data_IF_336038258306
#
_entry.id   IF_336038258306
#
_cell.length_a   1.000
_cell.length_b   1.000
_cell.length_c   1.000
_cell.angle_alpha   90.00
_cell.angle_beta   90.00
_cell.angle_gamma   90.00
#
_symmetry.space_group_name_H-M   'P 1'
#
loop_
_entity.id
_entity.type
_entity.pdbx_description
1 polymer ?
#
# COMPACT_ATOMS: atom_id res chain seq x y z
N UNK A 1 -34.24 -31.07 -13.18
CA UNK A 1 -33.03 -31.81 -12.55
C UNK A 1 -32.01 -30.57 -12.06
N UNK A 2 -32.56 -31.17 -10.10
CA UNK A 2 -31.83 -31.16 -9.29
C UNK A 2 -30.33 -30.75 -8.84
N UNK A 3 -29.97 -30.36 -8.12
CA UNK A 3 -31.04 -30.19 -6.43
C UNK A 3 -29.77 -29.04 -5.86
N UNK A 4 -30.73 -28.09 -5.02
CA UNK A 4 -30.38 -27.22 -3.57
C UNK A 4 -29.35 -28.59 -2.78
N UNK A 5 -28.18 -27.82 -2.71
CA UNK A 5 -27.39 -28.14 -1.27
C UNK A 5 -26.30 -26.81 -0.87
N UNK A 6 -25.81 -26.71 0.53
CA UNK A 6 -26.94 -26.22 1.36
C UNK A 6 -26.28 -25.09 1.99
N UNK A 7 -27.47 -24.63 2.86
CA UNK A 7 -27.44 -23.73 3.42
C UNK A 7 -26.99 -23.73 4.99
N UNK A 8 -26.19 -22.78 5.51
CA UNK A 8 -26.17 -22.74 7.06
C UNK A 8 -25.23 -23.20 7.89
N UNK A 9 -24.26 -22.28 8.18
CA UNK A 9 -24.20 -22.38 10.07
C UNK A 9 -23.03 -21.19 10.54
N UNK A 10 -23.46 -20.34 10.50
CA UNK A 10 -23.66 -19.25 11.92
C UNK A 10 -24.31 -20.05 13.07
N UNK A 11 -23.12 -20.11 13.72
CA UNK A 11 -23.43 -19.82 15.32
C UNK A 11 -22.00 -19.89 16.25
N UNK A 12 -21.77 -18.77 16.74
CA UNK A 12 -21.85 -17.91 18.16
C UNK A 12 -20.79 -18.95 19.16
N UNK A 13 -20.44 -18.28 19.80
CA UNK A 13 -19.77 -17.91 20.91
C UNK A 13 -18.91 -17.07 21.53
N UNK A 14 -19.76 -16.48 21.77
CA UNK A 14 -19.34 -15.33 23.27
C UNK A 14 -19.62 -15.94 24.70
N UNK A 15 -18.23 -16.42 25.42
CA UNK A 15 -18.65 -16.75 26.47
C UNK A 15 -17.48 -15.59 27.76
N UNK A 16 -18.26 -14.99 28.44
CA UNK A 16 -17.57 -14.24 29.78
C UNK A 16 -16.87 -15.60 30.46
N UNK A 17 -15.92 -15.39 31.52
CA UNK A 17 -15.26 -16.15 32.54
C UNK A 17 -14.37 -14.96 33.19
N UNK A 18 -15.25 -14.89 34.26
CA UNK A 18 -14.49 -13.72 35.58
C UNK A 18 -13.89 -14.03 35.81
N UNK A 19 -12.61 -13.66 36.39
CA UNK A 19 -11.89 -13.19 37.78
C UNK A 19 -11.84 -14.38 39.09
N UNK A 20 -10.82 -15.14 38.90
CA UNK A 20 -10.23 -15.05 40.23
C UNK A 20 -8.51 -14.89 40.60
N UNK A 21 -8.44 -13.77 41.13
CA UNK A 21 -7.02 -13.99 41.96
C UNK A 21 -7.28 -14.97 43.21
N UNK A 22 -5.63 -15.21 43.64
CA UNK A 22 -5.76 -15.34 45.31
C UNK A 22 -3.81 -15.04 45.62
N UNK A 23 -3.68 -15.23 46.41
CA UNK A 23 -2.79 -14.49 47.36
C UNK A 23 -1.43 -13.97 47.41
N UNK A 24 -1.33 -13.04 48.14
CA UNK A 24 0.48 -12.62 48.65
C UNK A 24 0.52 -13.11 49.57
N UNK A 25 1.84 -14.08 49.34
CA UNK A 25 3.17 -14.37 50.77
C UNK A 25 4.05 -14.96 50.44
N UNK A 26 5.15 -14.75 50.33
CA UNK A 26 6.54 -15.54 50.45
C UNK A 26 8.06 -15.24 50.52
N UNK A 27 8.30 -14.57 50.95
CA UNK A 27 10.04 -13.97 51.15
C UNK A 27 10.67 -15.10 50.84
N UNK A 28 11.78 -14.81 49.80
CA UNK A 28 12.89 -15.32 50.32
C UNK A 28 14.22 -15.41 49.40
N UNK A 29 15.14 -14.08 49.30
CA UNK A 29 16.38 -14.67 49.41
C UNK A 29 17.05 -15.33 48.22
N UNK A 30 17.92 -14.81 47.13
CA UNK A 30 19.68 -15.15 47.57
C UNK A 30 20.03 -14.52 45.43
N UNK A 31 21.15 -13.37 45.67
CA UNK A 31 21.88 -13.44 44.96
C UNK A 31 22.11 -13.50 43.53
N UNK A 32 22.47 -12.47 42.71
CA UNK A 32 23.09 -12.80 41.61
C UNK A 32 22.70 -13.69 40.49
N UNK A 33 22.51 -13.68 39.61
CA UNK A 33 23.18 -13.29 37.84
C UNK A 33 21.50 -13.19 36.86
N UNK A 34 22.19 -12.69 35.63
CA UNK A 34 21.45 -12.09 34.65
C UNK A 34 20.84 -11.56 34.19
N UNK A 35 20.81 -10.11 33.94
CA UNK A 35 19.69 -9.15 34.10
C UNK A 35 19.56 -9.30 32.17
N UNK A 36 19.40 -10.53 31.94
CA UNK A 36 19.09 -10.43 30.24
C UNK A 36 17.79 -9.79 29.62
N UNK A 37 17.58 -9.50 28.62
CA UNK A 37 16.14 -8.64 28.01
C UNK A 37 15.76 -7.68 28.61
N UNK A 38 16.46 -6.36 28.37
CA UNK A 38 15.74 -5.25 27.89
C UNK A 38 16.40 -4.11 27.14
N UNK A 39 17.03 -4.61 26.16
CA UNK A 39 17.85 -4.13 24.72
C UNK A 39 17.19 -4.77 23.46
N UNK A 40 16.30 -5.20 23.39
CA UNK A 40 15.81 -6.27 21.78
C UNK A 40 14.48 -5.77 21.47
N UNK A 41 14.26 -4.14 21.64
CA UNK A 41 12.81 -4.06 21.53
C UNK A 41 12.88 -2.45 19.92
N UNK A 42 13.92 -2.53 19.16
CA UNK A 42 13.49 -1.62 18.35
C UNK A 42 14.21 -1.85 16.88
N UNK A 43 14.18 -2.94 16.55
CA UNK A 43 14.63 -3.27 15.07
C UNK A 43 12.92 -4.15 14.12
N UNK A 44 11.57 -4.31 15.41
CA UNK A 44 10.69 -5.39 14.91
C UNK A 44 10.23 -4.40 13.66
N UNK A 45 9.88 -3.52 13.65
CA UNK A 45 9.02 -2.46 12.70
C UNK A 45 9.46 -2.18 11.25
N UNK A 46 11.12 -1.87 11.15
CA UNK A 46 11.33 -1.68 9.46
C UNK A 46 10.59 -2.70 8.35
N UNK A 47 10.30 -4.15 8.69
CA UNK A 47 10.30 -5.33 7.77
C UNK A 47 8.94 -4.93 7.25
N UNK A 48 7.49 -4.71 8.45
CA UNK A 48 6.03 -4.17 7.34
C UNK A 48 6.01 -3.62 6.54
N UNK A 49 6.83 -2.62 6.24
CA UNK A 49 6.92 -1.43 5.25
C UNK A 49 7.55 -2.12 3.81
N UNK A 50 8.44 -3.02 3.92
CA UNK A 50 9.14 -3.19 2.40
C UNK A 50 8.32 -4.07 1.86
N UNK A 51 7.43 -5.08 2.05
CA UNK A 51 6.41 -5.93 1.81
C UNK A 51 5.75 -4.98 1.21
N UNK A 52 4.69 -3.81 1.58
CA UNK A 52 3.92 -3.62 1.14
C UNK A 52 3.98 -2.65 -0.34
N UNK A 53 5.45 -2.01 -0.14
CA UNK A 53 5.83 -1.48 -1.52
C UNK A 53 6.07 -2.59 -2.75
N UNK A 54 6.96 -3.56 -2.08
CA UNK A 54 6.98 -4.89 -2.52
C UNK A 54 6.18 -5.37 -4.06
N UNK A 55 4.82 -5.24 -2.97
CA UNK A 55 4.12 -6.02 -3.61
C UNK A 55 3.43 -5.34 -4.33
N UNK A 56 2.98 -3.72 -4.23
CA UNK A 56 3.08 -2.72 -5.18
C UNK A 56 3.74 -2.86 -6.66
N UNK A 57 4.85 -2.74 -6.29
CA UNK A 57 5.18 -3.28 -7.67
C UNK A 57 5.33 -4.13 -8.51
N UNK A 58 5.13 -5.59 -7.62
CA UNK A 58 4.71 -6.79 -8.93
C UNK A 58 3.53 -6.41 -9.24
N UNK A 59 2.49 -6.09 -8.37
CA UNK A 59 0.96 -5.24 -9.43
C UNK A 59 1.41 -4.66 -10.27
N UNK A 60 2.00 -3.48 -9.83
CA UNK A 60 2.29 -2.62 -11.25
C UNK A 60 3.10 -3.33 -12.37
N UNK A 61 4.45 -3.90 -12.00
CA UNK A 61 4.47 -5.10 -13.65
C UNK A 61 3.73 -5.51 -13.76
N UNK A 62 2.85 -5.86 -12.96
CA UNK A 62 1.59 -7.19 -14.05
C UNK A 62 0.90 -6.22 -14.69
N UNK A 63 0.55 -4.89 -14.52
CA UNK A 63 -0.16 -4.00 -14.76
C UNK A 63 0.43 -3.56 -16.46
N UNK A 64 1.56 -3.25 -16.28
CA UNK A 64 2.40 -2.56 -17.06
C UNK A 64 2.52 -4.01 -18.41
N UNK A 65 2.61 -5.03 -18.05
CA UNK A 65 2.55 -6.44 -19.15
C UNK A 65 1.29 -6.33 -19.77
N UNK A 66 -0.20 -6.05 -18.84
CA UNK A 66 -1.20 -5.90 -20.03
C UNK A 66 -1.25 -4.29 -20.34
N UNK A 67 -0.49 -3.40 -20.19
CA UNK A 67 -0.25 -2.37 -21.09
C UNK A 67 0.46 -2.60 -22.63
N UNK A 68 1.22 -3.07 -22.32
CA UNK A 68 1.81 -3.94 -23.44
C UNK A 68 1.33 -4.54 -24.25
N UNK A 69 0.65 -5.68 -23.38
CA UNK A 69 -0.34 -7.12 -24.57
C UNK A 69 -1.77 -5.79 -25.06
N UNK A 70 -1.55 -4.35 -24.76
CA UNK A 70 -2.42 -3.53 -25.62
C UNK A 70 -4.40 -4.26 -25.38
N UNK A 71 -3.95 -4.32 -23.40
CA UNK A 71 -5.02 -4.65 -23.02
C UNK A 71 -5.51 -3.56 -22.15
N UNK A 72 -5.49 -2.42 -22.97
CA UNK A 72 -5.72 -0.77 -22.19
C UNK A 72 -6.70 -0.89 -21.35
N UNK A 73 -7.84 -1.35 -21.55
CA UNK A 73 -8.74 -0.84 -20.26
C UNK A 73 -8.79 -1.61 -19.01
N UNK A 74 -7.72 -2.90 -18.99
CA UNK A 74 -7.48 -4.08 -17.65
C UNK A 74 -6.45 -3.20 -17.15
N UNK A 75 -5.49 -2.65 -18.07
CA UNK A 75 -4.63 -2.11 -17.66
C UNK A 75 -4.78 -0.81 -16.49
N UNK A 76 -5.42 0.09 -17.23
CA UNK A 76 -6.37 1.27 -16.68
C UNK A 76 -6.69 1.30 -15.26
N UNK A 77 -7.58 0.05 -15.01
CA UNK A 77 -8.22 -0.17 -14.12
C UNK A 77 -7.05 -0.79 -12.84
N UNK A 78 -5.53 -1.65 -13.18
CA UNK A 78 -5.35 -2.27 -12.44
C UNK A 78 -4.47 -0.44 -11.87
N UNK A 79 -3.82 0.30 -12.85
CA UNK A 79 -3.28 1.13 -12.43
C UNK A 79 -4.09 2.40 -11.55
N UNK A 80 -5.34 2.48 -11.50
CA UNK A 80 -6.40 2.96 -11.30
C UNK A 80 -6.63 2.92 -9.78
N UNK A 81 -6.46 1.50 -9.32
CA UNK A 81 -6.65 1.01 -7.96
C UNK A 81 -5.17 0.63 -7.02
N UNK A 82 -3.84 0.94 -8.25
CA UNK A 82 -2.65 1.37 -7.38
C UNK A 82 -2.14 2.77 -7.10
N UNK A 83 -2.94 3.28 -8.06
CA UNK A 83 -2.79 4.93 -7.83
C UNK A 83 -3.73 5.10 -6.36
N UNK A 84 -4.91 4.87 -6.05
CA UNK A 84 -5.83 4.89 -5.25
C UNK A 84 -5.07 4.92 -4.13
N UNK A 85 -4.58 3.49 -4.10
CA UNK A 85 -3.30 2.75 -3.22
C UNK A 85 -2.37 3.64 -2.46
N UNK A 86 -2.06 4.52 -3.51
CA UNK A 86 -1.06 5.34 -3.34
C UNK A 86 0.08 5.71 -4.31
N UNK A 87 0.35 4.47 -5.31
CA UNK A 87 1.74 4.14 -5.93
C UNK A 87 1.45 5.19 -7.12
N UNK A 88 2.68 5.88 -6.80
CA UNK A 88 2.96 7.05 -7.66
C UNK A 88 3.08 6.73 -9.24
N UNK A 89 4.11 5.97 -9.11
CA UNK A 89 4.14 5.63 -10.76
C UNK A 89 2.90 4.98 -11.96
N UNK A 90 1.65 4.43 -11.13
CA UNK A 90 0.47 3.63 -11.62
C UNK A 90 -0.39 5.11 -11.72
N UNK A 91 -0.15 6.05 -11.19
CA UNK A 91 -0.57 7.42 -10.36
C UNK A 91 -0.65 8.39 -11.67
N UNK A 92 0.64 8.13 -12.36
CA UNK A 92 1.50 8.74 -13.68
C UNK A 92 0.81 8.59 -15.09
N UNK A 93 0.92 7.13 -15.06
CA UNK A 93 0.09 6.46 -15.67
C UNK A 93 -1.20 6.60 -16.31
N UNK A 94 -2.39 6.65 -14.72
CA UNK A 94 -3.32 7.00 -15.33
C UNK A 94 -3.50 7.89 -15.69
N UNK A 95 -3.17 8.95 -15.14
CA UNK A 95 -3.26 10.46 -15.80
C UNK A 95 -2.94 11.20 -17.13
N UNK A 96 -2.10 9.95 -17.72
CA UNK A 96 -1.37 10.05 -19.05
C UNK A 96 -2.46 9.34 -19.94
N UNK A 97 -2.94 8.41 -19.16
CA UNK A 97 -4.16 7.47 -19.64
C UNK A 97 -5.58 8.44 -20.05
N UNK A 98 -5.89 8.82 -18.56
CA UNK A 98 -6.96 9.87 -18.64
C UNK A 98 -6.76 11.11 -20.00
N UNK A 99 -6.01 11.68 -19.82
CA UNK A 99 -5.59 12.96 -20.57
C UNK A 99 -5.55 12.40 -22.30
N UNK A 100 -4.59 11.58 -22.70
CA UNK A 100 -4.62 10.76 -24.05
C UNK A 100 -5.66 9.64 -24.63
N UNK A 101 -6.76 9.63 -23.39
CA UNK A 101 -7.68 8.13 -24.29
C UNK A 101 -8.07 7.89 -25.57
N UNK A 102 -8.21 8.19 -26.03
CA UNK A 102 -8.80 8.62 -27.62
C UNK A 102 -7.71 8.69 -28.63
N UNK A 103 -6.65 9.60 -28.38
CA UNK A 103 -5.35 9.72 -29.02
C UNK A 103 -4.33 8.60 -29.35
N UNK A 104 -4.60 8.13 -27.96
CA UNK A 104 -3.31 7.18 -28.07
C UNK A 104 -3.70 5.58 -28.13
N UNK A 105 -5.23 5.03 -27.51
CA UNK A 105 -5.99 4.34 -26.64
C UNK A 105 -6.72 3.69 -27.47
N UNK A 106 -7.54 4.83 -28.70
CA UNK A 106 -8.95 4.52 -29.39
C UNK A 106 -10.10 4.69 -27.85
N UNK A 107 -9.77 4.62 -26.82
CA UNK A 107 -10.82 4.50 -25.76
C UNK A 107 -10.66 5.69 -24.88
N UNK A 108 -12.32 5.94 -24.44
CA UNK A 108 -12.19 7.14 -23.61
C UNK A 108 -11.70 6.51 -21.85
N UNK A 109 -11.27 6.62 -20.88
CA UNK A 109 -11.25 6.37 -19.77
C UNK A 109 -12.09 7.44 -19.35
N UNK A 110 -12.55 7.08 -18.03
CA UNK A 110 -13.14 8.10 -17.19
C UNK A 110 -12.67 7.47 -15.77
N UNK A 111 -12.76 8.82 -14.56
CA UNK A 111 -12.28 8.42 -13.24
C UNK A 111 -13.40 9.89 -12.57
N UNK A 112 -13.46 9.51 -11.50
CA UNK A 112 -14.11 10.67 -10.77
C UNK A 112 -13.41 11.34 -10.49
N UNK A 113 -13.80 12.91 -10.63
CA UNK A 113 -12.75 14.41 -10.33
C UNK A 113 -12.21 14.27 -9.13
N UNK A 114 -12.59 13.80 -8.11
CA UNK A 114 -11.80 14.03 -6.67
C UNK A 114 -10.67 12.47 -6.74
N UNK A 115 -10.93 11.69 -7.61
CA UNK A 115 -9.63 10.40 -7.80
C UNK A 115 -8.79 11.01 -8.51
N UNK A 116 -9.09 11.89 -9.16
CA UNK A 116 -7.82 12.34 -10.44
C UNK A 116 -7.22 13.58 -9.35
N UNK A 117 -7.95 13.93 -8.80
CA UNK A 117 -7.36 15.35 -8.18
C UNK A 117 -6.65 14.70 -6.64
N UNK A 118 -6.77 13.58 -6.42
CA UNK A 118 -5.75 12.29 -5.57
C UNK A 118 -4.50 12.41 -6.14
N UNK A 119 -4.86 11.96 -6.99
CA UNK A 119 -3.41 11.40 -7.78
C UNK A 119 -2.95 12.34 -8.79
N UNK A 120 -3.38 13.66 -8.82
CA UNK A 120 -2.89 14.76 -9.53
C UNK A 120 -1.72 14.91 -8.37
N UNK A 121 -2.37 15.17 -7.09
CA UNK A 121 -1.65 15.68 -5.91
C UNK A 121 -0.77 14.76 -5.64
N UNK A 122 -0.35 13.65 -5.32
CA UNK A 122 0.45 12.39 -4.90
C UNK A 122 1.25 12.83 -5.74
N UNK A 123 1.07 12.65 -7.36
CA UNK A 123 2.24 12.61 -8.36
C UNK A 123 3.25 14.41 -8.14
N UNK A 124 2.70 15.20 -7.81
CA UNK A 124 3.12 16.49 -7.56
C UNK A 124 3.95 16.75 -6.37
N UNK A 125 3.43 15.82 -5.42
CA UNK A 125 4.57 16.32 -4.04
C UNK A 125 5.41 15.04 -4.20
N UNK A 126 5.29 13.91 -5.21
CA UNK A 126 6.46 12.76 -5.33
C UNK A 126 7.50 13.22 -6.35
N UNK A 127 6.93 14.59 -7.01
CA UNK A 127 7.79 15.42 -8.03
C UNK A 127 8.81 15.93 -7.99
N UNK A 128 10.38 15.72 -7.18
CA UNK A 128 11.41 16.38 -6.72
C UNK A 128 11.35 17.52 -7.67
N UNK A 129 11.32 18.88 -6.83
CA UNK A 129 11.71 20.48 -7.71
C UNK A 129 12.66 20.35 -7.94
N UNK A 130 13.49 20.88 -9.40
CA UNK A 130 14.89 20.93 -9.64
C UNK A 130 14.94 22.04 -8.62
N UNK A 131 15.71 21.91 -7.57
CA UNK A 131 16.16 23.07 -7.15
C UNK A 131 17.49 23.41 -7.69
N UNK A 132 16.85 24.68 -8.67
CA UNK A 132 17.93 25.61 -9.46
C UNK A 132 19.33 25.45 -8.48
N UNK A 133 20.35 24.54 -9.12
CA UNK A 133 21.72 24.87 -8.91
C UNK A 133 22.07 25.90 -8.96
N UNK A 134 22.49 27.40 -8.27
CA UNK A 134 22.89 28.38 -8.26
C UNK A 134 24.41 28.69 -9.20
N UNK A 135 24.97 27.47 -9.63
CA UNK A 135 25.82 27.32 -10.03
C UNK A 135 25.44 27.20 -11.85
N UNK A 136 24.33 27.01 -12.20
CA UNK A 136 24.07 26.63 -13.45
C UNK A 136 24.26 27.91 -14.55
N UNK A 137 23.70 29.06 -14.06
CA UNK A 137 23.85 30.53 -14.37
C UNK A 137 25.23 30.93 -15.04
N UNK A 138 26.42 30.35 -14.34
CA UNK A 138 27.68 31.02 -14.60
C UNK A 138 28.71 30.79 -15.39
N UNK A 139 28.05 29.90 -15.80
CA UNK A 139 29.01 29.01 -17.24
C UNK A 139 28.62 29.51 -18.48
N UNK A 140 28.30 31.08 -18.85
CA UNK A 140 28.01 31.50 -20.21
C UNK A 140 28.96 33.14 -19.96
N UNK A 141 29.92 32.75 -19.85
CA UNK A 141 30.75 34.41 -20.19
C UNK A 141 32.48 34.44 -20.52
#
# INVERSE_FOLDING_TARGET
MNHSMYRTARDARVSHGSFVRPPIAGLGITRHSASIAAAALVLGTARVCGGAEERANEAFLSAVRLYEDCHWEFAFERFASLADQGHVPAAKLVLLMLRYGSPLYGTNFTAKPEQVARWAQRVLRATPLPTASPNAITASA
#
